data_IF_088598669336
#
_entry.id   IF_088598669336
#
_cell.length_a   1.000
_cell.length_b   1.000
_cell.length_c   1.000
_cell.angle_alpha   90.00
_cell.angle_beta   90.00
_cell.angle_gamma   90.00
#
_symmetry.space_group_name_H-M   'P 1'
#
loop_
_entity.id
_entity.type
_entity.pdbx_description
1 polymer ?
#
# COMPACT_ATOMS: atom_id res chain seq x y z
N UNK A 1 19.22 -31.69 3.40
CA UNK A 1 20.14 -32.15 1.91
C UNK A 1 20.30 -30.89 1.65
N UNK A 2 19.83 -29.80 1.34
CA UNK A 2 20.73 -28.44 0.84
C UNK A 2 22.36 -28.37 1.57
N UNK A 3 22.29 -28.49 2.84
CA UNK A 3 23.57 -28.48 3.68
C UNK A 3 24.87 -29.57 2.98
N UNK A 4 24.10 -30.30 2.22
CA UNK A 4 25.23 -31.52 2.44
C UNK A 4 25.74 -31.14 0.49
N UNK A 5 24.98 -29.97 -0.22
CA UNK A 5 25.78 -30.02 -1.33
C UNK A 5 27.05 -28.69 -1.45
N UNK A 6 28.20 -28.42 -1.32
CA UNK A 6 29.01 -27.63 -1.68
C UNK A 6 29.09 -26.92 -2.83
N UNK A 7 27.94 -26.05 -3.07
CA UNK A 7 27.64 -25.18 -4.38
C UNK A 7 26.61 -24.15 -3.81
N UNK A 8 26.39 -23.02 -4.84
CA UNK A 8 25.24 -22.91 -4.90
C UNK A 8 23.74 -23.03 -4.57
N UNK A 9 22.79 -22.95 -3.69
CA UNK A 9 21.62 -24.26 -4.17
C UNK A 9 20.66 -22.59 -3.75
N UNK A 10 19.59 -23.46 -4.48
CA UNK A 10 18.32 -22.55 -4.25
C UNK A 10 17.44 -23.31 -3.92
N UNK A 11 16.89 -22.77 -2.73
CA UNK A 11 15.45 -23.01 -2.23
C UNK A 11 14.50 -22.75 -2.29
N UNK A 12 13.25 -23.51 -3.03
CA UNK A 12 12.18 -22.89 -3.39
C UNK A 12 11.10 -23.12 -2.82
N UNK A 13 10.72 -22.71 -1.54
CA UNK A 13 9.39 -22.78 -0.44
C UNK A 13 7.91 -22.48 -1.10
N UNK A 14 7.14 -23.03 -1.33
CA UNK A 14 5.67 -23.08 -2.04
C UNK A 14 5.08 -23.05 -0.61
N UNK A 15 4.28 -22.02 -0.14
CA UNK A 15 3.52 -21.77 0.98
C UNK A 15 2.13 -21.56 0.30
N UNK A 16 1.19 -21.86 1.75
CA UNK A 16 -0.61 -20.95 1.60
C UNK A 16 -0.55 -19.79 2.28
N UNK A 17 -0.76 -18.74 2.20
CA UNK A 17 -1.41 -17.45 3.14
C UNK A 17 -2.54 -18.22 3.39
N UNK A 18 -2.49 -18.38 4.98
CA UNK A 18 -3.49 -18.43 5.81
C UNK A 18 -4.21 -20.06 5.99
N UNK A 19 -2.77 -20.82 5.73
CA UNK A 19 -3.02 -22.25 5.85
C UNK A 19 -3.75 -22.66 6.96
N UNK A 20 -4.36 -24.03 7.10
CA UNK A 20 -5.35 -24.02 8.29
C UNK A 20 -6.32 -23.50 8.70
N UNK A 21 -6.59 -22.05 8.42
CA UNK A 21 -7.60 -21.47 8.77
C UNK A 21 -9.01 -21.07 7.64
N UNK A 22 -9.50 -21.98 7.08
CA UNK A 22 -10.42 -21.91 5.64
C UNK A 22 -10.93 -20.52 5.80
N UNK A 23 -11.96 -19.52 6.73
CA UNK A 23 -11.37 -18.42 6.03
C UNK A 23 -10.71 -17.53 5.76
N UNK A 24 -9.49 -17.40 6.15
CA UNK A 24 -8.20 -16.88 5.63
C UNK A 24 -7.54 -17.33 4.65
N UNK A 25 -7.71 -18.91 4.08
CA UNK A 25 -7.09 -19.50 2.92
C UNK A 25 -8.12 -18.92 2.20
N UNK A 26 -9.03 -18.71 1.95
CA UNK A 26 -10.38 -17.82 0.96
C UNK A 26 -9.75 -16.67 0.68
N UNK A 27 -9.64 -15.60 1.99
CA UNK A 27 -9.24 -13.93 1.88
C UNK A 27 -8.33 -13.92 2.38
N UNK A 28 -6.97 -14.17 1.85
CA UNK A 28 -5.81 -13.98 2.67
C UNK A 28 -5.75 -12.29 3.05
N UNK A 29 -5.99 -11.64 2.33
CA UNK A 29 -5.92 -10.15 2.86
C UNK A 29 -6.81 -9.62 3.14
N UNK A 30 -8.13 -10.30 3.84
CA UNK A 30 -8.58 -9.93 5.02
C UNK A 30 -8.24 -10.19 6.02
N UNK A 31 -6.68 -11.06 6.23
CA UNK A 31 -6.36 -11.41 7.49
C UNK A 31 -5.00 -11.79 7.72
N UNK A 32 -4.73 -10.35 6.38
CA UNK A 32 -3.09 -10.05 6.88
C UNK A 32 -3.21 -8.79 7.98
N UNK A 33 -3.94 -8.25 8.18
CA UNK A 33 -3.82 -7.10 9.35
C UNK A 33 -5.18 -7.33 9.63
N UNK A 34 -5.98 -7.38 11.29
CA UNK A 34 -6.99 -7.84 11.55
C UNK A 34 -7.65 -7.40 12.82
N UNK A 35 -8.62 -6.68 12.95
CA UNK A 35 -9.07 -6.52 13.96
C UNK A 35 -9.59 -7.83 14.97
N UNK A 36 -10.55 -7.33 16.12
CA UNK A 36 -10.59 -8.78 16.84
C UNK A 36 -11.78 -9.09 15.82
N UNK A 37 -11.88 -10.59 15.82
CA UNK A 37 -13.01 -11.39 15.10
C UNK A 37 -13.50 -12.35 15.26
N UNK A 38 -14.75 -13.19 15.21
CA UNK A 38 -15.39 -14.26 15.57
C UNK A 38 -13.85 -15.39 14.80
N UNK A 39 -14.07 -16.42 15.70
CA UNK A 39 -13.01 -17.59 15.03
C UNK A 39 -13.37 -18.65 14.02
N UNK A 40 -14.86 -19.06 14.14
CA UNK A 40 -15.53 -19.86 13.90
C UNK A 40 -16.17 -19.09 12.36
N UNK A 41 -16.72 -18.34 12.01
CA UNK A 41 -17.18 -17.24 11.11
C UNK A 41 -16.21 -16.39 10.35
N UNK A 42 -15.23 -15.68 10.93
CA UNK A 42 -14.43 -15.22 10.29
C UNK A 42 -14.63 -13.41 10.05
N UNK A 43 -15.76 -13.44 10.89
CA UNK A 43 -16.43 -12.05 10.59
C UNK A 43 -15.57 -11.29 11.78
N UNK A 44 -15.49 -9.55 11.73
CA UNK A 44 -15.40 -9.30 12.61
C UNK A 44 -16.06 -8.70 13.53
N UNK A 45 -15.87 -8.68 15.04
CA UNK A 45 -16.45 -8.76 15.52
C UNK A 45 -17.19 -6.91 16.35
N UNK A 46 -16.55 -6.15 15.65
CA UNK A 46 -16.73 -4.84 15.77
C UNK A 46 -17.13 -3.94 14.37
N UNK A 47 -18.30 -3.83 14.62
CA UNK A 47 -18.75 -2.62 13.12
C UNK A 47 -18.12 -1.42 12.62
N UNK A 48 -17.14 -0.93 12.08
CA UNK A 48 -17.06 0.51 11.78
C UNK A 48 -18.25 1.12 11.81
N UNK A 49 -18.17 1.88 13.10
CA UNK A 49 -19.81 3.01 13.28
C UNK A 49 -19.37 4.57 12.20
N UNK A 50 -18.15 5.05 12.21
CA UNK A 50 -17.52 6.12 11.46
C UNK A 50 -17.11 5.86 10.08
N UNK A 51 -17.14 6.17 8.88
CA UNK A 51 -16.14 6.10 8.12
C UNK A 51 -14.64 6.95 8.59
N UNK A 52 -13.38 6.43 8.71
CA UNK A 52 -12.19 6.67 9.02
C UNK A 52 -11.61 7.41 7.93
N UNK A 53 -10.32 7.83 8.14
CA UNK A 53 -9.57 9.00 7.03
C UNK A 53 -9.78 8.22 5.54
N UNK A 54 -9.16 6.56 5.88
CA UNK A 54 -8.35 6.21 4.63
C UNK A 54 -9.98 5.40 3.66
N UNK A 55 -11.40 5.71 4.39
CA UNK A 55 -12.49 5.43 3.74
C UNK A 55 -12.98 7.03 3.10
N UNK A 56 -12.48 8.24 3.64
CA UNK A 56 -12.75 9.44 3.31
C UNK A 56 -11.73 9.61 2.05
N UNK A 57 -10.36 9.13 1.99
CA UNK A 57 -9.65 9.55 1.21
C UNK A 57 -10.18 8.40 0.09
N UNK A 58 -10.15 7.33 0.18
CA UNK A 58 -10.59 6.48 -1.06
C UNK A 58 -12.07 6.69 -2.00
N UNK A 59 -12.82 7.53 -1.16
CA UNK A 59 -13.73 8.50 -1.66
C UNK A 59 -13.82 9.62 -2.94
N UNK A 60 -12.89 10.20 -2.14
CA UNK A 60 -12.34 11.18 -2.64
C UNK A 60 -11.25 11.57 -3.49
N UNK A 61 -10.21 10.58 -3.72
CA UNK A 61 -9.78 10.31 -5.10
C UNK A 61 -10.25 9.23 -6.12
N UNK A 62 -11.29 8.77 -5.65
CA UNK A 62 -12.00 8.08 -6.83
C UNK A 62 -13.14 9.38 -7.92
N UNK A 63 -13.97 10.18 -6.48
CA UNK A 63 -14.44 11.51 -7.20
C UNK A 63 -13.42 12.29 -8.04
N UNK A 64 -12.59 12.93 -7.77
CA UNK A 64 -11.19 13.90 -8.23
C UNK A 64 -10.42 13.01 -9.56
N UNK A 65 -10.50 11.47 -9.64
CA UNK A 65 -10.15 11.22 -10.74
C UNK A 65 -11.23 10.85 -11.92
N UNK A 66 -12.30 11.07 -11.12
CA UNK A 66 -13.61 10.72 -12.15
C UNK A 66 -13.37 12.83 -13.26
N UNK A 67 -13.48 13.53 -12.61
CA UNK A 67 -12.93 14.67 -12.87
C UNK A 67 -11.85 15.18 -13.96
N UNK A 68 -10.46 14.74 -13.28
CA UNK A 68 -9.56 14.94 -14.12
C UNK A 68 -8.65 13.36 -14.25
N UNK A 69 -8.91 13.31 -15.92
CA UNK A 69 -7.98 12.01 -16.37
C UNK A 69 -6.68 11.58 -16.28
N UNK A 70 -5.63 12.95 -15.52
CA UNK A 70 -4.65 12.97 -15.50
C UNK A 70 -3.65 12.42 -13.86
N UNK A 71 -5.22 12.35 -13.21
CA UNK A 71 -4.77 11.83 -11.86
C UNK A 71 -4.55 10.30 -12.28
N UNK A 72 -3.72 9.98 -11.25
CA UNK A 72 -2.81 8.29 -11.61
C UNK A 72 -2.39 8.05 -9.82
N UNK A 73 -2.39 6.93 -9.05
CA UNK A 73 -2.38 6.45 -7.73
C UNK A 73 -1.37 5.20 -7.79
N UNK A 74 -0.15 5.67 -6.98
CA UNK A 74 0.72 4.85 -6.78
C UNK A 74 0.84 4.27 -5.52
N UNK A 75 1.01 3.35 -5.44
CA UNK A 75 1.53 2.58 -4.06
C UNK A 75 2.57 1.14 -3.87
N UNK A 76 2.90 1.25 -2.90
CA UNK A 76 3.83 -0.46 -2.76
C UNK A 76 3.28 -1.35 -2.25
N UNK A 77 2.63 -2.33 -2.50
CA UNK A 77 1.95 -3.31 -2.06
C UNK A 77 0.81 -2.93 -0.96
N UNK A 78 0.32 -1.70 -0.95
CA UNK A 78 -0.43 -1.37 0.48
C UNK A 78 -1.70 -0.84 -0.54
N UNK A 79 -2.50 -1.26 -1.37
CA UNK A 79 -3.86 -1.06 -1.73
C UNK A 79 -5.05 -0.92 -0.99
N UNK A 80 -5.35 -2.12 -0.33
CA UNK A 80 -6.02 -1.98 0.81
C UNK A 80 -6.15 -1.24 2.23
N UNK A 81 -4.74 -1.09 2.64
CA UNK A 81 -4.45 -0.29 4.20
C UNK A 81 -4.35 1.09 3.47
N UNK A 82 -4.33 1.41 2.37
CA UNK A 82 -4.06 2.99 2.08
C UNK A 82 -5.54 3.59 1.15
N UNK A 83 -6.27 2.54 1.33
CA UNK A 83 -7.53 3.26 0.35
C UNK A 83 -7.73 3.03 -0.62
N UNK A 84 -6.62 2.38 -1.24
CA UNK A 84 -6.45 2.45 -2.82
C UNK A 84 -7.72 1.57 -3.72
N UNK A 85 -7.69 0.48 -2.94
CA UNK A 85 -8.54 -0.99 -3.54
C UNK A 85 -9.78 -0.75 -4.42
N UNK A 86 -10.25 0.75 -4.18
CA UNK A 86 -11.42 0.46 -4.76
C UNK A 86 -10.58 1.47 -6.17
N UNK A 87 -9.95 2.29 -6.04
CA UNK A 87 -9.33 3.31 -7.04
C UNK A 87 -8.97 2.48 -7.90
N UNK A 88 -8.30 1.15 -7.80
CA UNK A 88 -7.56 0.03 -8.93
C UNK A 88 -8.92 -1.11 -9.29
N UNK A 89 -10.18 -0.61 -9.05
CA UNK A 89 -11.23 -1.45 -9.73
C UNK A 89 -11.92 -0.22 -10.62
N UNK A 90 -12.17 0.87 -10.11
CA UNK A 90 -12.43 2.03 -10.89
C UNK A 90 -11.69 1.79 -12.37
N UNK A 91 -10.08 2.39 -12.02
CA UNK A 91 -9.40 2.76 -12.71
C UNK A 91 -8.04 2.46 -12.74
N UNK A 92 -8.22 0.95 -13.40
CA UNK A 92 -7.22 -0.15 -13.20
C UNK A 92 -6.09 0.86 -14.13
N UNK A 93 -6.03 1.11 -15.55
CA UNK A 93 -4.84 1.91 -16.25
C UNK A 93 -4.13 2.92 -15.85
N UNK A 94 -4.88 3.54 -14.50
CA UNK A 94 -4.28 5.23 -13.77
C UNK A 94 -3.49 4.60 -12.36
N UNK A 95 -3.91 3.30 -12.29
CA UNK A 95 -3.25 2.31 -10.36
C UNK A 95 -2.40 1.69 -11.12
N UNK A 96 -0.90 2.12 -9.99
CA UNK A 96 0.09 1.29 -10.18
C UNK A 96 0.60 0.59 -8.89
N UNK A 97 0.57 0.04 -8.91
CA UNK A 97 1.04 -0.69 -7.38
C UNK A 97 2.46 -1.96 -7.58
N UNK A 98 3.78 -0.53 -6.91
CA UNK A 98 5.01 -1.38 -7.78
C UNK A 98 5.46 -2.78 -6.62
N UNK A 99 4.84 -3.29 -6.10
CA UNK A 99 5.23 -4.06 -5.14
C UNK A 99 5.73 -3.30 -3.98
N UNK A 100 7.30 -4.28 -3.23
CA UNK A 100 7.51 -3.68 -2.22
C UNK A 100 8.50 -2.98 -2.62
N UNK A 101 8.55 -1.93 -2.84
CA UNK A 101 9.69 -0.60 -3.97
C UNK A 101 9.28 0.31 -3.43
N UNK A 102 9.24 1.25 -2.42
CA UNK A 102 8.83 2.27 -2.44
C UNK A 102 9.63 3.40 -3.09
N UNK A 103 11.18 3.56 -3.14
CA UNK A 103 12.04 3.81 -3.95
C UNK A 103 11.58 3.95 -5.34
N UNK A 104 10.94 3.12 -5.79
CA UNK A 104 10.34 2.75 -7.28
C UNK A 104 9.14 3.79 -7.42
N UNK A 105 8.42 3.01 -6.30
CA UNK A 105 7.12 4.47 -6.47
C UNK A 105 7.19 5.66 -6.65
N UNK A 106 8.34 6.32 -6.09
CA UNK A 106 8.83 7.83 -5.94
C UNK A 106 9.23 8.20 -7.11
N UNK A 107 10.17 7.21 -7.38
CA UNK A 107 10.60 8.08 -8.81
C UNK A 107 9.98 7.59 -9.79
N UNK A 108 8.85 6.56 -10.03
CA UNK A 108 8.18 6.74 -11.24
C UNK A 108 6.99 7.39 -11.37
N UNK A 109 6.52 7.89 -10.32
CA UNK A 109 5.76 9.07 -9.47
C UNK A 109 6.30 10.57 -10.45
N UNK A 110 7.83 10.81 -9.73
CA UNK A 110 8.21 11.76 -10.74
C UNK A 110 8.26 12.15 -12.38
N UNK A 111 8.91 10.89 -12.75
CA UNK A 111 8.31 10.75 -14.10
C UNK A 111 7.23 10.70 -14.69
N UNK A 112 6.15 10.58 -13.96
CA UNK A 112 4.64 10.71 -14.13
C UNK A 112 4.50 11.81 -14.25
N UNK A 113 4.76 12.73 -13.28
CA UNK A 113 4.62 13.67 -13.03
C UNK A 113 5.32 15.04 -14.27
N UNK A 114 6.20 14.53 -14.37
CA UNK A 114 7.65 15.32 -15.13
C UNK A 114 7.00 14.97 -16.44
N UNK A 115 5.99 13.94 -16.97
CA UNK A 115 4.99 13.65 -18.01
C UNK A 115 3.91 14.40 -18.07
N UNK A 116 3.70 15.29 -16.91
CA UNK A 116 2.09 15.83 -17.34
C UNK A 116 0.92 15.75 -16.11
N UNK A 117 1.32 14.30 -16.15
CA UNK A 117 0.60 13.50 -15.12
C UNK A 117 0.31 14.22 -13.94
N UNK A 118 -0.68 13.56 -12.72
CA UNK A 118 -0.70 13.99 -11.11
C UNK A 118 -0.64 12.68 -9.89
N UNK A 119 0.48 12.50 -10.04
CA UNK A 119 0.56 11.23 -9.21
C UNK A 119 0.25 11.59 -7.84
N UNK A 120 -0.37 10.27 -7.49
CA UNK A 120 -0.57 10.37 -6.05
C UNK A 120 0.01 9.19 -5.58
N UNK A 121 1.12 9.04 -4.65
CA UNK A 121 1.85 8.10 -3.98
C UNK A 121 0.72 7.88 -2.06
N UNK A 122 0.29 7.08 -2.11
CA UNK A 122 -0.22 6.50 -0.98
C UNK A 122 0.63 5.58 -0.27
N UNK A 123 1.32 5.82 0.51
CA UNK A 123 2.13 4.94 1.26
C UNK A 123 2.45 5.06 3.19
N UNK A 124 2.41 4.34 3.84
CA UNK A 124 2.64 4.03 5.31
C UNK A 124 4.09 5.32 5.65
N UNK A 125 4.20 5.80 6.49
CA UNK A 125 5.22 6.74 6.86
C UNK A 125 6.50 5.93 7.47
N UNK A 126 6.72 4.96 7.95
CA UNK A 126 7.45 4.04 8.06
C UNK A 126 7.95 3.71 7.12
N UNK A 127 7.07 3.17 6.05
CA UNK A 127 7.68 2.71 4.68
C UNK A 127 8.00 3.63 4.00
N UNK A 128 7.67 4.62 3.93
CA UNK A 128 8.31 5.84 3.16
C UNK A 128 9.88 6.76 3.44
N UNK A 129 9.91 5.86 4.49
CA UNK A 129 11.72 6.07 4.91
C UNK A 129 12.70 5.22 4.00
N UNK A 130 12.48 4.24 3.03
CA UNK A 130 13.12 3.85 2.02
C UNK A 130 13.35 4.76 0.97
N UNK A 131 12.48 5.52 0.86
CA UNK A 131 12.28 6.29 -0.43
C UNK A 131 12.74 8.17 -0.22
N UNK A 132 13.68 8.35 1.20
CA UNK A 132 13.90 9.38 1.61
C UNK A 132 15.23 10.14 0.25
N UNK A 133 15.98 9.68 -0.51
CA UNK A 133 16.67 10.16 -1.27
C UNK A 133 15.99 10.22 -2.04
N UNK A 134 15.09 9.41 -2.85
CA UNK A 134 13.85 9.71 -4.06
C UNK A 134 12.97 10.87 -3.88
N UNK A 135 12.61 10.99 -2.72
CA UNK A 135 12.00 12.24 -2.23
C UNK A 135 12.67 13.92 -2.44
N UNK A 136 13.73 13.54 -2.16
CA UNK A 136 14.57 14.80 -2.11
C UNK A 136 14.99 14.89 -3.96
N UNK A 137 15.67 14.22 -4.20
CA UNK A 137 16.22 14.22 -5.41
C UNK A 137 15.66 14.10 -6.50
N UNK A 138 14.25 13.22 -6.65
CA UNK A 138 13.68 12.81 -8.01
C UNK A 138 11.97 13.64 -8.11
N UNK A 139 12.12 14.14 -6.67
CA UNK A 139 10.90 15.04 -6.78
C UNK A 139 11.05 16.52 -6.36
N UNK A 140 11.60 16.70 -5.44
CA UNK A 140 11.83 17.79 -4.84
C UNK A 140 13.03 19.25 -5.20
N UNK A 141 14.08 18.63 -5.54
CA UNK A 141 14.88 19.46 -6.06
C UNK A 141 14.66 19.30 -7.95
N UNK A 142 13.64 19.01 -8.48
CA UNK A 142 12.88 18.76 -9.85
C UNK A 142 11.79 19.99 -9.54
N UNK A 143 11.33 20.30 -8.49
CA UNK A 143 9.72 21.04 -8.05
C UNK A 143 9.04 20.14 -9.06
N UNK A 144 8.96 18.99 -8.95
CA UNK A 144 7.37 18.01 -9.53
C UNK A 144 6.19 18.13 -8.37
N UNK A 145 5.72 18.36 -8.93
CA UNK A 145 4.07 18.23 -8.39
C UNK A 145 3.57 16.87 -8.22
N UNK A 146 4.37 15.91 -7.47
CA UNK A 146 3.67 14.71 -6.86
C UNK A 146 3.10 14.95 -5.50
N UNK A 147 1.90 14.31 -5.08
CA UNK A 147 1.32 14.17 -3.90
C UNK A 147 1.48 13.04 -3.02
N UNK A 148 2.16 13.48 -2.09
CA UNK A 148 2.30 12.10 -1.20
C UNK A 148 1.05 12.21 0.12
N UNK A 149 0.65 10.92 -0.24
CA UNK A 149 -0.52 10.34 0.62
C UNK A 149 0.10 9.32 2.11
N UNK A 150 0.68 9.98 3.20
CA UNK A 150 1.42 9.59 3.80
C UNK A 150 0.13 8.84 5.34
N UNK A 151 -0.05 7.57 4.96
CA UNK A 151 -0.75 6.96 6.25
C UNK A 151 0.10 6.38 6.76
N UNK A 152 -0.77 5.94 8.52
CA UNK A 152 -0.16 6.07 9.52
C UNK A 152 0.88 6.74 9.63
N UNK A 153 1.00 8.00 9.55
CA UNK A 153 1.30 8.86 10.62
C UNK A 153 1.48 9.82 11.50
N UNK A 154 2.00 9.18 12.39
CA UNK A 154 1.97 9.63 14.13
C UNK A 154 1.70 7.81 14.95
N UNK A 155 1.08 8.21 16.04
CA UNK A 155 0.64 7.28 16.98
C UNK A 155 -0.77 6.56 16.68
N UNK A 156 -0.81 5.69 16.23
CA UNK A 156 -2.21 4.88 15.50
C UNK A 156 -2.33 4.13 16.42
N UNK A 157 -2.90 3.73 16.93
CA UNK A 157 -4.11 2.50 17.16
C UNK A 157 -2.83 1.14 17.67
N UNK A 158 -4.06 0.11 16.91
CA UNK A 158 -3.77 -1.37 16.68
C UNK A 158 -2.51 -1.51 16.07
N UNK A 159 -1.83 -0.93 15.24
CA UNK A 159 -0.58 -1.41 14.48
C UNK A 159 0.41 -1.18 15.30
N UNK A 160 1.58 -2.28 14.95
CA UNK A 160 3.00 -2.60 15.54
C UNK A 160 3.60 -1.33 15.11
N UNK A 161 5.01 -0.93 15.75
CA UNK A 161 5.48 0.24 15.93
C UNK A 161 6.31 0.21 14.68
N UNK A 162 6.42 -1.15 13.64
CA UNK A 162 6.98 -0.98 12.28
C UNK A 162 5.70 -0.35 11.08
N UNK A 163 5.08 -0.21 11.57
CA UNK A 163 4.10 0.02 10.56
C UNK A 163 3.22 1.70 10.78
N UNK A 164 3.68 2.45 11.69
CA UNK A 164 3.37 3.56 12.48
C UNK A 164 4.60 4.31 12.63
N UNK A 165 4.90 5.52 12.51
CA UNK A 165 5.54 6.50 13.22
C UNK A 165 5.88 7.83 12.75
N UNK A 166 6.38 9.12 13.36
CA UNK A 166 6.57 10.43 12.71
C UNK A 166 8.35 10.36 12.07
N UNK A 167 8.50 10.25 11.57
CA UNK A 167 9.72 10.34 10.54
C UNK A 167 9.79 11.67 10.19
#
# INVERSE_FOLDING_TARGET
>A
EAKKINRAVLIHVITKKGKGYRPAEKNPSAFHGVEPFDIETGKPLRKKEHPGYTDVFSREICRLAAENPKIVAVTAAMPDGTGLKRFSKEYPDRFFDVGIAEEHAVTSAAGMAAAGLKPVVAVYSSFLQRAYDQVIHDVCIQNLPVVFCVDRAGLVGSDGETHQGNF
#
